data_IF_720908506843
#
_entry.id   IF_720908506843
#
_cell.length_a   1.000
_cell.length_b   1.000
_cell.length_c   1.000
_cell.angle_alpha   90.00
_cell.angle_beta   90.00
_cell.angle_gamma   90.00
#
_symmetry.space_group_name_H-M   'P 1'
#
loop_
_entity.id
_entity.type
_entity.pdbx_description
1 polymer ?
#
# COMPACT_ATOMS: atom_id res chain seq x y z
N UNK A 1 -19.76 10.83 11.75
CA UNK A 1 -20.73 10.28 11.57
C UNK A 1 -20.24 9.18 12.63
N UNK A 2 -19.26 8.61 12.98
CA UNK A 2 -18.70 7.12 13.92
C UNK A 2 -17.77 7.72 15.07
N UNK A 3 -17.98 8.99 15.55
CA UNK A 3 -16.51 9.80 16.21
C UNK A 3 -17.01 9.41 17.96
N UNK A 4 -18.51 9.27 18.54
CA UNK A 4 -18.61 8.95 19.73
C UNK A 4 -20.02 7.54 19.82
N UNK A 5 -20.20 7.47 18.64
CA UNK A 5 -20.76 5.74 18.57
C UNK A 5 -20.97 4.64 17.71
N UNK A 6 -20.94 3.60 18.09
CA UNK A 6 -20.49 2.52 16.88
C UNK A 6 -21.91 2.45 16.33
N UNK A 7 -22.85 2.83 16.00
CA UNK A 7 -24.29 2.24 14.80
C UNK A 7 -23.90 2.20 13.73
N UNK A 8 -24.56 1.28 13.60
CA UNK A 8 -24.52 0.62 12.20
C UNK A 8 -25.62 1.46 11.07
N UNK A 9 -24.62 3.25 10.69
CA UNK A 9 -25.94 4.16 10.04
C UNK A 9 -25.94 4.02 8.81
N UNK A 10 -24.81 3.57 8.16
CA UNK A 10 -24.39 3.30 6.57
C UNK A 10 -23.93 1.80 6.39
N UNK A 11 -24.45 0.99 6.19
CA UNK A 11 -24.06 -0.61 6.03
C UNK A 11 -23.09 -0.60 4.72
N UNK A 12 -23.62 0.24 3.61
CA UNK A 12 -23.18 0.25 1.94
C UNK A 12 -21.69 0.85 1.94
N UNK A 13 -22.04 1.88 2.69
CA UNK A 13 -20.75 2.71 3.12
C UNK A 13 -19.53 1.70 3.62
N UNK A 14 -19.77 1.20 4.69
CA UNK A 14 -18.34 0.73 5.10
C UNK A 14 -18.70 -1.03 4.44
N UNK A 15 -19.40 -1.53 3.71
CA UNK A 15 -19.13 -2.76 2.68
C UNK A 15 -18.56 -2.07 1.62
N UNK A 16 -18.37 -0.66 1.20
CA UNK A 16 -17.54 -0.12 -0.10
C UNK A 16 -15.86 0.22 0.42
N UNK A 17 -16.20 1.03 1.79
CA UNK A 17 -14.42 1.68 2.22
C UNK A 17 -13.84 0.29 2.75
N UNK A 18 -14.41 -0.52 3.43
CA UNK A 18 -13.41 -1.89 3.85
C UNK A 18 -13.05 -2.66 2.39
N UNK A 19 -13.45 -2.56 1.49
CA UNK A 19 -12.88 -3.21 0.36
C UNK A 19 -11.78 -2.18 -0.55
N UNK A 20 -12.01 -0.81 -0.56
CA UNK A 20 -11.24 0.55 -0.99
C UNK A 20 -9.80 0.44 0.15
N UNK A 21 -10.02 0.06 1.44
CA UNK A 21 -8.69 0.20 2.05
C UNK A 21 -8.03 -1.32 2.08
N UNK A 22 -8.38 -2.66 1.79
CA UNK A 22 -7.83 -3.53 1.55
C UNK A 22 -6.84 -3.04 -0.05
N UNK A 23 -8.16 -2.53 -1.14
CA UNK A 23 -7.43 -1.88 -1.98
C UNK A 23 -6.25 -1.32 -1.76
N UNK A 24 -5.91 -0.12 -1.39
CA UNK A 24 -5.24 1.16 -0.72
C UNK A 24 -3.75 0.76 -0.19
N UNK A 25 -4.06 -0.55 0.82
CA UNK A 25 -3.12 -0.95 1.54
C UNK A 25 -2.32 -1.71 0.34
N UNK A 26 -2.43 -2.22 -0.91
CA UNK A 26 -1.48 -2.33 -1.73
C UNK A 26 -1.45 -1.46 -2.81
N UNK A 27 -2.30 -0.47 -2.97
CA UNK A 27 -1.98 0.36 -4.09
C UNK A 27 -1.23 1.40 -3.76
N UNK A 28 -1.08 1.97 -2.21
CA UNK A 28 -0.35 2.61 -2.21
C UNK A 28 1.61 2.30 -2.34
N UNK A 29 1.94 0.94 -2.01
CA UNK A 29 3.02 0.33 -2.53
C UNK A 29 3.19 0.34 -3.91
N UNK A 30 2.34 -0.56 -4.83
CA UNK A 30 2.19 -0.49 -5.61
C UNK A 30 2.31 0.69 -6.95
N UNK A 31 1.85 1.94 -5.99
CA UNK A 31 1.75 3.61 -6.94
C UNK A 31 3.71 3.85 -6.91
N UNK A 32 4.14 3.64 -5.41
CA UNK A 32 5.40 3.56 -5.47
C UNK A 32 6.69 2.89 -5.86
N UNK A 33 5.81 1.80 -5.99
CA UNK A 33 6.47 0.99 -6.98
C UNK A 33 6.73 1.57 -8.68
N UNK A 34 5.68 2.51 -8.78
CA UNK A 34 6.16 2.93 -10.62
C UNK A 34 6.56 3.84 -10.42
N UNK A 35 6.41 4.75 -9.51
CA UNK A 35 6.97 6.23 -9.01
C UNK A 35 8.84 5.35 -9.78
N UNK A 36 9.33 4.75 -8.48
CA UNK A 36 10.45 4.50 -8.69
C UNK A 36 11.17 3.62 -9.77
N UNK A 37 10.14 3.17 -10.37
CA UNK A 37 10.97 2.29 -11.80
C UNK A 37 10.91 3.48 -12.68
N UNK A 38 9.97 4.46 -12.90
CA UNK A 38 9.71 5.75 -13.81
C UNK A 38 11.45 6.49 -13.47
N UNK A 39 11.40 6.87 -11.83
CA UNK A 39 12.91 7.60 -11.49
C UNK A 39 13.95 6.82 -12.42
N UNK A 40 14.18 5.35 -12.31
CA UNK A 40 15.12 4.59 -12.35
C UNK A 40 15.12 4.48 -14.28
N UNK A 41 14.16 4.82 -14.77
CA UNK A 41 14.14 4.55 -16.18
C UNK A 41 14.98 5.99 -16.67
N UNK A 42 14.51 7.49 -15.87
CA UNK A 42 15.15 8.42 -15.86
C UNK A 42 16.23 8.75 -15.83
N UNK A 43 16.85 7.95 -14.55
CA UNK A 43 18.36 7.92 -13.61
C UNK A 43 19.38 7.18 -14.84
N UNK A 44 18.89 6.12 -15.27
CA UNK A 44 19.04 5.42 -16.62
C UNK A 44 19.59 6.45 -18.07
N UNK A 45 19.28 7.36 -18.23
CA UNK A 45 19.02 7.51 -19.29
C UNK A 45 18.08 6.93 -20.38
N UNK A 46 17.47 5.98 -19.79
CA UNK A 46 16.78 5.22 -21.16
C UNK A 46 16.09 6.09 -22.07
N UNK A 47 14.85 6.67 -20.73
CA UNK A 47 13.70 7.67 -21.49
C UNK A 47 14.40 8.18 -23.24
N UNK A 48 15.33 8.56 -23.54
CA UNK A 48 15.75 9.05 -24.52
C UNK A 48 15.75 8.52 -25.76
N UNK A 49 15.85 6.67 -25.48
CA UNK A 49 16.14 5.36 -26.74
C UNK A 49 14.46 5.35 -26.47
N UNK A 50 13.70 5.41 -25.92
CA UNK A 50 12.35 4.61 -26.23
C UNK A 50 11.30 4.82 -27.12
N UNK A 51 11.40 4.09 -28.30
CA UNK A 51 10.35 4.15 -29.21
C UNK A 51 8.70 4.62 -28.33
N UNK A 52 7.84 4.83 -29.15
CA UNK A 52 6.80 4.94 -29.00
C UNK A 52 6.13 4.05 -28.58
N UNK A 53 5.73 2.84 -29.13
CA UNK A 53 5.88 1.98 -28.69
C UNK A 53 5.96 1.42 -27.04
N UNK A 54 6.99 1.21 -26.94
CA UNK A 54 7.90 0.89 -25.58
C UNK A 54 7.57 2.13 -24.65
N UNK A 55 7.07 3.53 -25.00
CA UNK A 55 6.46 4.33 -24.30
C UNK A 55 5.40 4.04 -23.49
N UNK A 56 4.16 3.62 -24.71
CA UNK A 56 2.89 2.87 -24.83
C UNK A 56 2.67 1.27 -23.55
N UNK A 57 3.78 0.44 -23.87
CA UNK A 57 3.89 -1.20 -23.18
C UNK A 57 4.28 -0.51 -21.57
N UNK A 58 5.20 0.42 -21.44
CA UNK A 58 5.44 0.94 -20.20
C UNK A 58 4.73 1.36 -19.42
N UNK A 59 3.54 2.28 -19.95
CA UNK A 59 2.26 2.48 -19.17
C UNK A 59 1.49 1.87 -19.20
N UNK A 60 1.40 1.22 -19.75
CA UNK A 60 0.57 -0.61 -19.64
C UNK A 60 0.50 -1.45 -18.19
N UNK A 61 2.43 -1.36 -18.18
CA UNK A 61 2.47 -2.33 -17.47
C UNK A 61 2.47 -1.42 -16.02
N UNK A 62 2.63 0.30 -16.06
CA UNK A 62 2.41 0.70 -14.56
C UNK A 62 0.65 1.10 -13.97
N UNK A 63 0.60 0.65 -15.53
CA UNK A 63 -1.23 0.61 -14.86
C UNK A 63 -1.48 -1.01 -14.93
N UNK A 64 -0.91 -2.03 -14.90
CA UNK A 64 -1.51 -3.23 -14.76
C UNK A 64 -0.69 -2.91 -13.63
N UNK A 65 0.47 -2.84 -13.20
CA UNK A 65 1.21 -2.73 -11.10
C UNK A 65 0.04 -2.14 -10.31
N UNK A 66 -0.08 -0.47 -10.79
CA UNK A 66 -0.98 0.17 -9.77
C UNK A 66 -2.05 0.09 -9.81
N UNK A 67 -2.95 -0.62 -10.90
CA UNK A 67 -4.83 -0.54 -10.75
C UNK A 67 -4.68 -2.14 -10.79
N UNK A 68 -4.16 -2.67 -11.26
CA UNK A 68 -4.44 -4.16 -11.64
C UNK A 68 -4.11 -5.01 -10.38
N UNK A 69 -2.77 -4.67 -9.87
CA UNK A 69 -2.82 -5.86 -8.71
C UNK A 69 -3.71 -5.86 -7.13
N UNK A 70 -4.19 -4.04 -7.12
CA UNK A 70 -4.88 -3.31 -6.14
C UNK A 70 -5.76 -4.34 -6.24
N UNK A 71 -6.20 -3.73 -7.49
CA UNK A 71 -8.13 -4.49 -7.88
C UNK A 71 -8.54 -6.10 -7.66
N UNK A 72 -7.09 -7.09 -8.18
CA UNK A 72 -6.96 -8.60 -7.68
C UNK A 72 -7.00 -8.77 -6.42
N UNK A 73 -6.17 -7.90 -5.41
CA UNK A 73 -6.08 -8.49 -3.91
C UNK A 73 -7.44 -8.16 -3.70
N UNK A 74 -8.03 -7.15 -3.97
CA UNK A 74 -9.61 -6.98 -3.54
C UNK A 74 -11.08 -7.79 -3.78
N UNK A 75 -10.35 -8.59 -5.10
CA UNK A 75 -11.35 -9.98 -5.14
C UNK A 75 -10.93 -10.80 -4.40
N UNK A 76 -9.59 -11.56 -4.42
CA UNK A 76 -9.05 -12.24 -3.74
C UNK A 76 -9.18 -11.97 -2.03
N UNK A 77 -9.53 -11.18 -1.65
CA UNK A 77 -9.18 -10.78 -0.13
C UNK A 77 -11.19 -11.54 0.11
N UNK A 78 -12.35 -11.83 -0.69
CA UNK A 78 -13.26 -11.94 -0.86
C UNK A 78 -13.05 -13.54 -0.05
N UNK A 79 -12.19 -14.55 -0.51
CA UNK A 79 -11.74 -15.59 -0.13
C UNK A 79 -11.51 -15.93 1.17
N UNK A 80 -10.74 -14.72 1.68
CA UNK A 80 -10.24 -14.73 3.43
C UNK A 80 -10.88 -13.91 4.04
N UNK A 81 -12.41 -13.67 3.53
CA UNK A 81 -12.86 -12.10 4.44
C UNK A 81 -13.89 -13.39 5.51
N UNK A 82 -13.80 -13.60 6.78
CA UNK A 82 -14.32 -13.88 7.43
C UNK A 82 -15.89 -13.33 7.37
N UNK A 83 -15.83 -12.26 8.23
CA UNK A 83 -17.05 -11.52 8.34
C UNK A 83 -17.22 -9.97 7.42
N UNK A 84 -18.30 -9.65 7.13
CA UNK A 84 -18.60 -8.31 6.75
C UNK A 84 -17.81 -7.12 6.73
N UNK A 85 -17.55 -6.95 7.72
CA UNK A 85 -16.48 -5.84 8.33
C UNK A 85 -16.69 -5.69 9.95
N UNK A 86 -15.48 -4.94 10.73
CA UNK A 86 -15.46 -4.59 12.34
C UNK A 86 -15.67 -3.06 11.95
N UNK A 87 -16.53 -2.56 12.83
CA UNK A 87 -16.46 -1.33 13.96
C UNK A 87 -15.72 -0.81 14.73
N UNK A 88 -14.40 -0.22 14.62
CA UNK A 88 -13.94 0.41 16.02
C UNK A 88 -14.55 1.91 16.24
N UNK A 89 -14.73 2.23 17.41
CA UNK A 89 -15.48 3.42 17.40
C UNK A 89 -13.99 4.42 17.18
N UNK A 90 -14.23 5.87 16.56
CA UNK A 90 -12.96 6.84 16.45
C UNK A 90 -12.37 6.32 15.03
N UNK A 91 -12.30 4.91 14.94
CA UNK A 91 -11.14 4.47 13.25
C UNK A 91 -12.66 4.10 11.96
N UNK A 92 -13.46 4.02 12.42
CA UNK A 92 -14.69 3.25 11.34
C UNK A 92 -14.61 2.21 11.20
N UNK A 93 -14.89 1.43 10.02
CA UNK A 93 -15.02 0.59 9.44
C UNK A 93 -13.88 -0.06 8.58
N UNK A 94 -13.51 -1.39 9.24
CA UNK A 94 -12.30 -2.03 8.97
C UNK A 94 -12.60 -3.19 8.71
N UNK A 95 -12.10 -3.46 7.18
CA UNK A 95 -12.12 -4.94 6.70
C UNK A 95 -11.59 -6.32 7.73
N UNK A 96 -12.29 -7.10 7.63
CA UNK A 96 -12.38 -8.46 8.57
C UNK A 96 -11.44 -9.23 7.33
N UNK A 97 -10.53 -10.00 8.06
CA UNK A 97 -9.59 -10.48 7.48
C UNK A 97 -9.53 -12.28 8.45
N UNK A 98 -9.69 -13.38 7.78
CA UNK A 98 -9.49 -14.43 8.52
C UNK A 98 -7.93 -14.96 8.57
N UNK A 99 -7.30 -14.87 9.74
CA UNK A 99 -6.15 -15.25 9.52
C UNK A 99 -5.63 -16.43 9.42
N UNK A 100 -5.39 -17.12 8.11
CA UNK A 100 -5.02 -18.29 8.45
C UNK A 100 -3.73 -18.36 7.06
N UNK A 101 -3.41 -19.35 6.27
CA UNK A 101 -2.56 -19.39 5.23
C UNK A 101 -2.84 -18.97 3.95
N UNK A 102 -4.16 -18.87 3.40
CA UNK A 102 -4.35 -18.39 2.13
C UNK A 102 -4.35 -16.73 2.40
N UNK A 103 -4.77 -16.24 3.98
CA UNK A 103 -4.72 -14.90 4.10
C UNK A 103 -3.19 -14.23 3.70
N UNK A 104 -2.44 -15.06 4.31
CA UNK A 104 -0.84 -14.64 3.61
C UNK A 104 -0.50 -14.74 2.47
N UNK A 105 -0.86 -15.35 1.66
CA UNK A 105 -0.06 -15.13 0.00
C UNK A 105 -1.84 -14.91 -0.48
N UNK A 106 -2.88 -14.40 -0.17
CA UNK A 106 -3.80 -14.08 -1.13
C UNK A 106 -3.35 -11.85 -1.14
N UNK A 107 -3.63 -11.59 0.00
CA UNK A 107 -3.74 -10.45 0.91
C UNK A 107 -2.62 -9.87 1.66
N UNK A 108 -1.72 -10.49 2.60
CA UNK A 108 -1.17 -10.04 3.71
C UNK A 108 0.61 -9.55 3.00
N UNK A 109 0.70 -10.62 2.03
CA UNK A 109 2.01 -10.33 1.67
C UNK A 109 2.74 -9.70 0.74
N UNK A 110 1.69 -9.23 -0.13
CA UNK A 110 1.68 -7.94 -1.36
C UNK A 110 2.17 -6.90 -0.75
N UNK A 111 2.04 -6.21 -0.04
CA UNK A 111 2.39 -4.84 0.49
C UNK A 111 3.81 -4.78 0.77
N UNK A 112 4.36 -5.95 0.89
CA UNK A 112 5.82 -5.91 1.32
C UNK A 112 6.59 -6.32 0.22
N UNK A 113 6.47 -7.35 -0.65
CA UNK A 113 6.39 -7.46 -1.75
C UNK A 113 6.59 -6.14 -2.50
N UNK A 114 5.85 -5.50 -2.87
CA UNK A 114 5.64 -4.25 -3.99
C UNK A 114 6.50 -3.20 -3.04
N UNK A 115 6.56 -2.99 -1.54
CA UNK A 115 7.64 -2.28 -1.14
C UNK A 115 8.99 -2.64 -1.16
N UNK A 116 9.51 -3.43 -1.22
CA UNK A 116 10.81 -4.55 -1.51
C UNK A 116 11.35 -4.29 -2.77
N UNK A 117 10.50 -4.74 -3.90
CA UNK A 117 10.41 -3.96 -5.23
C UNK A 117 10.54 -2.66 -5.05
N UNK A 118 10.18 -1.68 -4.51
CA UNK A 118 10.03 -0.13 -4.95
C UNK A 118 11.35 0.34 -4.26
N UNK A 119 11.95 -0.30 -3.32
CA UNK A 119 13.20 -0.02 -2.26
C UNK A 119 14.34 -0.48 -3.62
N UNK A 120 14.73 -1.73 -4.21
CA UNK A 120 15.45 -1.89 -5.33
C UNK A 120 15.54 -0.90 -6.17
N UNK A 121 14.23 -0.63 -6.82
CA UNK A 121 14.46 -0.01 -7.47
C UNK A 121 15.03 1.76 -7.61
N UNK A 122 14.38 1.87 -6.10
CA UNK A 122 14.69 3.16 -5.93
C UNK A 122 16.20 3.32 -5.49
N UNK A 123 16.88 2.64 -5.20
CA UNK A 123 18.37 2.31 -4.67
C UNK A 123 19.35 2.12 -6.20
N UNK A 124 18.70 1.30 -6.75
CA UNK A 124 19.10 1.87 -7.95
C UNK A 124 19.02 3.15 -8.80
N UNK A 125 17.73 3.77 -8.52
CA UNK A 125 17.57 5.09 -9.34
C UNK A 125 18.26 6.27 -8.79
N UNK A 126 19.00 6.12 -7.40
CA UNK A 126 20.09 6.83 -6.40
C UNK A 126 21.20 6.48 -6.89
N UNK A 127 21.71 5.43 -6.99
CA UNK A 127 22.72 5.11 -7.55
C UNK A 127 23.62 5.30 -8.83
N UNK A 128 22.47 5.72 -9.68
CA UNK A 128 22.79 6.01 -11.07
C UNK A 128 22.65 7.34 -11.45
N UNK A 129 22.10 8.06 -10.28
CA UNK A 129 21.81 9.39 -10.47
C UNK A 129 23.30 9.79 -9.88
N UNK A 130 23.31 9.19 -8.94
CA UNK A 130 25.12 9.63 -8.01
C UNK A 130 26.15 9.99 -8.85
N UNK A 131 25.98 8.34 -9.92
CA UNK A 131 27.22 7.81 -10.70
C UNK A 131 27.39 9.08 -11.78
N UNK A 132 25.84 9.44 -12.44
CA UNK A 132 26.23 10.34 -13.54
C UNK A 132 25.31 11.57 -13.39
N UNK A 133 25.70 12.37 -12.34
CA UNK A 133 25.10 13.89 -11.49
C UNK A 133 25.66 14.50 -12.37
N UNK A 134 26.96 14.41 -12.77
CA UNK A 134 27.50 15.64 -13.58
C UNK A 134 26.91 15.74 -14.98
N UNK A 135 26.79 14.15 -15.94
CA UNK A 135 25.89 14.46 -17.25
C UNK A 135 24.34 14.40 -17.50
N UNK A 136 23.99 13.79 -16.09
CA UNK A 136 22.71 14.50 -15.81
C UNK A 136 22.03 15.80 -15.56
N UNK A 137 22.90 16.66 -15.20
CA UNK A 137 22.33 17.96 -14.66
C UNK A 137 22.55 18.50 -16.65
N UNK A 138 23.37 18.08 -17.44
CA UNK A 138 23.76 18.92 -18.63
C UNK A 138 22.64 18.46 -19.68
N UNK A 139 22.38 17.09 -19.31
CA UNK A 139 21.02 15.85 -20.19
C UNK A 139 19.92 16.62 -19.96
N UNK A 140 19.35 16.93 -18.63
CA UNK A 140 18.65 17.75 -18.14
C UNK A 140 18.35 19.48 -18.72
N UNK A 141 19.50 20.07 -19.04
CA UNK A 141 19.48 21.34 -19.42
C UNK A 141 19.13 21.07 -21.09
N UNK A 142 20.13 19.86 -21.73
CA UNK A 142 19.73 20.19 -23.12
C UNK A 142 18.58 19.39 -24.01
N UNK A 143 18.18 18.71 -23.18
CA UNK A 143 16.58 17.90 -23.05
C UNK A 143 15.44 19.20 -22.99
N UNK A 144 14.57 19.72 -23.78
CA UNK A 144 13.47 20.22 -23.56
C UNK A 144 12.01 19.71 -22.73
N UNK A 145 13.06 18.78 -21.56
CA UNK A 145 11.89 18.05 -21.01
C UNK A 145 11.58 18.71 -19.66
N UNK A 146 10.03 18.98 -19.44
CA UNK A 146 9.19 19.71 -18.32
C UNK A 146 9.69 19.29 -17.35
N UNK A 147 11.09 18.50 -16.50
CA UNK A 147 11.67 18.49 -15.84
C UNK A 147 12.74 18.86 -14.95
N UNK A 148 13.05 20.03 -14.15
CA UNK A 148 14.20 20.68 -13.70
C UNK A 148 15.50 19.85 -12.63
N UNK A 149 16.32 19.84 -13.05
CA UNK A 149 17.54 18.97 -12.08
C UNK A 149 16.56 19.09 -10.72
N UNK A 150 16.45 20.57 -9.93
CA UNK A 150 15.97 20.36 -8.75
C UNK A 150 14.81 19.48 -8.27
N UNK A 151 13.66 19.74 -9.49
CA UNK A 151 12.71 18.91 -8.83
C UNK A 151 12.85 17.35 -9.35
N UNK A 152 13.44 17.15 -9.83
CA UNK A 152 14.40 15.39 -10.22
C UNK A 152 15.08 14.55 -8.43
N UNK A 153 15.63 16.07 -8.38
CA UNK A 153 16.49 15.51 -6.93
C UNK A 153 15.57 15.85 -5.93
N UNK A 154 14.22 16.29 -5.71
CA UNK A 154 13.42 16.38 -4.29
C UNK A 154 12.86 14.68 -4.83
N UNK A 155 12.37 14.77 -5.71
CA UNK A 155 11.17 13.62 -6.18
C UNK A 155 11.95 12.11 -6.24
N UNK A 156 13.39 12.37 -5.92
CA UNK A 156 14.02 10.89 -5.47
C UNK A 156 14.70 10.75 -4.11
N UNK A 157 14.75 11.87 -3.46
CA UNK A 157 14.68 12.37 -2.25
C UNK A 157 13.42 12.05 -1.22
N UNK A 158 12.31 12.24 -1.51
CA UNK A 158 11.04 11.70 -1.19
C UNK A 158 10.53 10.54 -1.46
N UNK A 159 11.10 9.76 -2.38
CA UNK A 159 10.66 8.42 -2.47
C UNK A 159 11.79 7.30 -2.00
N UNK A 160 13.22 7.82 -1.56
CA UNK A 160 13.97 7.56 -0.68
C UNK A 160 13.57 7.34 0.66
N UNK A 161 13.14 8.56 0.96
CA UNK A 161 12.85 8.82 2.33
C UNK A 161 11.27 8.00 2.71
N UNK A 162 10.37 8.24 1.55
CA UNK A 162 9.54 6.84 1.96
C UNK A 162 9.69 5.57 2.05
N UNK A 163 10.19 5.72 1.71
CA UNK A 163 10.92 3.66 1.53
C UNK A 163 11.40 3.71 2.77
N UNK A 164 12.29 4.19 3.10
CA UNK A 164 13.33 4.05 4.32
C UNK A 164 12.92 4.14 5.56
N UNK A 165 10.97 4.67 5.88
CA UNK A 165 10.21 4.88 6.74
C UNK A 165 9.70 3.55 6.44
N UNK A 166 8.61 3.79 5.29
CA UNK A 166 8.04 3.05 5.08
C UNK A 166 8.24 0.97 5.17
N UNK A 167 9.32 0.99 4.77
CA UNK A 167 9.56 -0.78 4.70
C UNK A 167 9.93 -1.19 6.31
N UNK A 168 10.66 -0.50 6.73
CA UNK A 168 10.95 -0.94 8.29
C UNK A 168 9.67 -1.19 9.07
N UNK A 169 8.95 0.09 9.09
CA UNK A 169 7.28 -0.55 9.60
C UNK A 169 6.64 -1.15 9.65
N UNK A 170 6.41 -1.19 8.25
CA UNK A 170 5.32 -2.88 7.27
C UNK A 170 6.48 -3.75 7.49
N UNK A 171 7.63 -4.31 7.63
CA UNK A 171 8.05 -4.93 8.07
C UNK A 171 8.05 -5.77 9.51
N UNK A 172 8.57 -4.59 10.62
CA UNK A 172 7.77 -4.94 12.06
C UNK A 172 6.37 -5.41 12.52
N UNK A 173 5.44 -4.60 11.49
CA UNK A 173 4.22 -4.58 11.92
C UNK A 173 4.29 -6.11 11.67
N UNK A 174 4.08 -6.39 10.50
CA UNK A 174 4.11 -7.83 9.84
C UNK A 174 4.67 -8.78 11.02
N UNK A 175 6.02 -9.16 11.13
CA UNK A 175 6.64 -9.65 12.35
C UNK A 175 5.72 -9.70 13.48
N UNK A 176 5.49 -8.64 13.87
CA UNK A 176 4.52 -8.62 15.30
C UNK A 176 3.27 -9.50 14.99
N UNK A 177 2.76 -9.42 13.97
CA UNK A 177 1.42 -9.91 13.33
C UNK A 177 1.48 -11.82 13.77
N UNK A 178 2.80 -11.85 12.79
CA UNK A 178 2.90 -13.40 12.75
C UNK A 178 3.45 -13.99 13.96
N UNK A 179 3.83 -13.22 14.87
CA UNK A 179 4.83 -14.10 16.28
C UNK A 179 3.40 -13.91 17.39
N UNK A 180 2.55 -13.35 16.97
CA UNK A 180 1.09 -12.73 17.96
C UNK A 180 0.09 -13.20 17.69
N UNK A 181 -0.11 -13.25 16.35
CA UNK A 181 -1.92 -14.08 15.98
C UNK A 181 -1.59 -15.42 15.27
N UNK A 182 -1.57 -16.76 15.88
CA UNK A 182 -2.19 -17.95 15.07
C UNK A 182 -2.70 -17.89 14.06
N UNK A 183 -1.80 -18.54 13.45
CA UNK A 183 -3.03 -19.22 12.00
C UNK A 183 -4.02 -20.30 12.15
N UNK A 184 -4.95 -19.92 11.42
CA UNK A 184 -6.32 -20.41 11.65
C UNK A 184 -6.63 -21.52 10.19
N UNK A 185 -6.61 -22.78 10.32
CA UNK A 185 -6.87 -23.68 9.38
C UNK A 185 -7.82 -23.59 8.53
N UNK A 186 -7.40 -23.19 7.06
CA UNK A 186 -8.78 -23.07 6.50
C UNK A 186 -9.38 -24.00 5.58
N UNK A 187 -10.04 -24.50 6.44
CA UNK A 187 -10.71 -25.96 6.79
C UNK A 187 -11.92 -26.36 4.73
N UNK A 188 -12.91 -24.81 4.83
CA UNK A 188 -13.74 -24.97 3.80
C UNK A 188 -14.12 -23.22 3.38
N UNK A 189 -14.62 -23.35 2.59
CA UNK A 189 -15.31 -21.86 1.88
C UNK A 189 -16.48 -21.84 2.83
N UNK A 190 -17.11 -22.65 3.54
CA UNK A 190 -18.61 -22.82 4.10
C UNK A 190 -17.83 -22.03 5.95
N UNK A 191 -16.57 -23.14 5.90
CA UNK A 191 -16.65 -22.20 7.46
C UNK A 191 -15.92 -21.01 8.30
N UNK A 192 -15.39 -21.07 6.67
CA UNK A 192 -14.69 -19.45 6.89
C UNK A 192 -15.80 -17.95 6.63
N UNK A 193 -16.70 -18.46 5.89
CA UNK A 193 -17.89 -17.51 5.56
C UNK A 193 -19.12 -17.79 6.74
N UNK A 194 -19.06 -18.51 7.84
CA UNK A 194 -19.98 -19.08 8.56
C UNK A 194 -20.76 -17.71 9.25
N UNK A 195 -21.74 -17.38 8.98
CA UNK A 195 -22.23 -15.99 9.91
C UNK A 195 -21.73 -14.85 9.24
N UNK A 196 -21.55 -14.93 7.63
CA UNK A 196 -20.78 -14.02 7.07
C UNK A 196 -21.23 -12.38 7.05
N UNK A 197 -23.02 -12.43 7.25
CA UNK A 197 -23.33 -11.20 7.62
C UNK A 197 -23.59 -10.30 8.77
N UNK A 198 -22.58 -11.15 9.91
CA UNK A 198 -21.99 -10.58 11.27
C UNK A 198 -21.20 -8.74 10.81
N UNK A 199 -21.76 -8.46 11.91
CA UNK A 199 -20.63 -7.21 12.11
C UNK A 199 -20.06 -6.96 13.46
N UNK A 200 -18.97 -6.50 13.36
CA UNK A 200 -18.19 -6.48 14.83
C UNK A 200 -18.33 -5.44 15.13
N UNK A 201 -18.47 -4.79 16.62
CA UNK A 201 -18.31 -3.45 17.22
C UNK A 201 -17.22 -3.50 18.22
N UNK A 202 -16.31 -2.61 17.75
CA UNK A 202 -15.64 -2.51 19.24
C UNK A 202 -15.73 -1.21 19.62
N UNK A 203 -16.14 -0.88 21.05
CA UNK A 203 -16.12 0.24 21.88
C UNK A 203 -14.86 0.79 21.96
N UNK A 204 -14.65 1.91 22.36
CA UNK A 204 -13.41 2.49 22.67
C UNK A 204 -12.42 2.01 24.16
N UNK A 205 -13.76 1.76 24.80
CA UNK A 205 -13.00 1.36 25.78
C UNK A 205 -12.03 -0.61 26.02
N UNK A 206 -13.09 -1.13 25.13
CA UNK A 206 -12.94 -2.34 24.29
C UNK A 206 -11.50 -2.37 23.54
N UNK A 207 -10.98 -1.23 23.06
CA UNK A 207 -10.18 -1.02 22.30
C UNK A 207 -8.83 -0.36 23.11
N UNK A 208 -8.78 0.63 23.66
CA UNK A 208 -7.79 0.70 24.87
C UNK A 208 -7.60 -0.04 25.77
N UNK A 209 -8.43 -1.26 26.34
CA UNK A 209 -7.86 -2.16 26.70
C UNK A 209 -7.10 -3.26 26.15
N UNK A 210 -6.53 -3.05 24.62
CA UNK A 210 -5.91 -3.73 23.85
C UNK A 210 -4.52 -3.67 24.27
N UNK A 211 -3.41 -3.93 23.55
CA UNK A 211 -2.64 -3.23 23.75
C UNK A 211 -2.25 -1.74 23.07
N UNK A 212 -1.58 -1.22 24.04
CA UNK A 212 -1.39 0.07 23.33
C UNK A 212 -0.93 0.68 22.16
N UNK A 213 -0.04 -0.04 21.41
CA UNK A 213 0.96 0.00 20.43
C UNK A 213 0.01 -0.63 19.09
N UNK A 214 -0.91 -1.73 19.54
CA UNK A 214 -1.77 -1.82 18.25
C UNK A 214 -2.99 -0.90 18.13
N UNK A 215 -3.13 -0.23 19.18
CA UNK A 215 -4.31 1.15 18.96
C UNK A 215 -3.50 1.59 18.19
N UNK A 216 -2.36 2.34 18.82
CA UNK A 216 -2.22 3.44 17.75
C UNK A 216 -1.56 2.78 15.97
N UNK A 217 -1.14 2.11 16.30
CA UNK A 217 -0.80 1.59 15.19
C UNK A 217 -2.11 1.16 14.05
N UNK A 218 -3.38 0.78 14.50
CA UNK A 218 -4.51 1.27 14.02
C UNK A 218 -5.16 2.66 13.37
N UNK A 219 -4.58 3.01 14.04
CA UNK A 219 -5.14 4.84 14.07
C UNK A 219 -3.95 5.36 12.84
N UNK A 220 -2.80 5.12 13.33
CA UNK A 220 -1.61 5.62 12.33
C UNK A 220 -1.83 4.90 10.93
N UNK A 221 -2.38 3.59 10.54
CA UNK A 221 -3.11 2.72 9.33
C UNK A 221 -4.02 4.05 8.97
N UNK A 222 -4.95 3.83 9.39
CA UNK A 222 -6.09 5.32 9.00
C UNK A 222 -5.67 6.29 8.24
N UNK A 223 -4.44 7.17 9.17
CA UNK A 223 -3.94 8.42 8.59
C UNK A 223 -3.01 8.22 7.51
N UNK A 224 -2.36 6.77 7.09
CA UNK A 224 -1.14 6.68 6.76
C UNK A 224 -1.76 7.07 5.13
N UNK A 225 -3.12 7.37 4.94
CA UNK A 225 -3.27 7.37 3.03
C UNK A 225 -3.55 8.79 3.12
N UNK A 226 -3.99 9.87 4.35
CA UNK A 226 -3.99 11.18 4.16
C UNK A 226 -2.45 11.40 3.84
N UNK A 227 -1.22 10.98 4.70
CA UNK A 227 0.11 11.59 5.36
C UNK A 227 0.27 10.89 3.36
N UNK A 228 0.26 9.79 2.96
CA UNK A 228 0.56 9.41 1.55
C UNK A 228 0.25 10.53 0.83
N UNK A 229 -0.91 10.76 1.25
CA UNK A 229 -1.49 11.71 -0.29
C UNK A 229 -0.75 13.17 -0.29
N UNK A 230 -0.40 13.61 1.54
CA UNK A 230 -0.36 14.48 1.41
C UNK A 230 1.60 14.69 0.68
N UNK A 231 2.09 13.53 1.06
CA UNK A 231 3.61 13.67 0.01
C UNK A 231 4.02 14.14 -1.20
N UNK A 232 2.33 13.67 -1.97
CA UNK A 232 2.38 13.14 -3.38
C UNK A 232 2.07 14.87 -3.93
N UNK A 233 2.01 15.77 -3.31
CA UNK A 233 1.59 17.13 -3.72
C UNK A 233 2.83 18.05 -3.41
#
# INVERSE_FOLDING_TARGET
>A
VWYERVDIKAPVYCDIVTKLRVGGDVGIPAALLCITRQLEAIAAARQAYFSAKERRQRRFIDLAIGLGIPALVMVLHTVVQGHRYDMIERVGCIPSVYWSLPAVFLVIIWPVVLLLAAAVYGALALRLFIARRYQFARLLESSQSAISTSRFIRLIALAALQIAYTVPIALCLRITQFATIPLNPYNSWENVHYGFNYVGTITRQQFEQGPTAYARLQELNYWSYAISSAQSF
#
